data_IF_026380838498
#
_entry.id   IF_026380838498
#
_cell.length_a   1.000
_cell.length_b   1.000
_cell.length_c   1.000
_cell.angle_alpha   90.00
_cell.angle_beta   90.00
_cell.angle_gamma   90.00
#
_symmetry.space_group_name_H-M   'P 1'
#
loop_
_entity.id
_entity.type
_entity.pdbx_description
1 polymer ?
#
# COMPACT_ATOMS: atom_id res chain seq x y z
N UNK A 1 25.56 -19.18 -0.06
CA UNK A 1 23.63 -19.06 -0.71
C UNK A 1 22.59 -18.77 0.73
N UNK A 2 22.79 -19.40 1.37
CA UNK A 2 21.69 -18.40 2.71
C UNK A 2 21.76 -17.01 3.02
N UNK A 3 22.84 -16.36 3.06
CA UNK A 3 23.27 -15.00 3.89
C UNK A 3 22.52 -14.37 2.74
N UNK A 4 22.72 -14.91 1.25
CA UNK A 4 22.09 -13.66 0.28
C UNK A 4 21.04 -13.52 0.22
N UNK A 5 20.36 -14.91 0.21
CA UNK A 5 18.67 -14.76 0.70
C UNK A 5 18.04 -13.98 1.31
N UNK A 6 19.03 -13.61 2.68
CA UNK A 6 18.32 -13.28 3.83
C UNK A 6 18.18 -11.40 3.39
N UNK A 7 19.42 -11.43 2.97
CA UNK A 7 19.85 -9.66 2.62
C UNK A 7 18.79 -8.91 1.49
N UNK A 8 18.11 -10.29 0.70
CA UNK A 8 16.96 -9.35 -0.68
C UNK A 8 15.79 -9.01 0.26
N UNK A 9 15.28 -9.58 1.36
CA UNK A 9 14.31 -9.83 1.83
C UNK A 9 13.38 -8.15 1.89
N UNK A 10 12.08 -7.88 1.79
CA UNK A 10 11.86 -6.62 1.86
C UNK A 10 11.20 -6.77 3.06
N UNK A 11 9.91 -7.82 3.08
CA UNK A 11 8.78 -8.07 4.19
C UNK A 11 9.12 -9.43 4.78
N UNK A 12 9.00 -9.69 5.97
CA UNK A 12 9.31 -11.40 6.42
C UNK A 12 8.01 -11.28 7.85
N UNK A 13 7.38 -12.27 7.56
CA UNK A 13 6.23 -12.31 8.56
C UNK A 13 6.28 -13.87 9.39
N UNK A 14 6.54 -14.12 10.81
CA UNK A 14 6.41 -15.45 11.05
C UNK A 14 5.86 -15.76 12.26
N UNK A 15 4.86 -16.70 11.83
CA UNK A 15 4.07 -16.88 12.97
C UNK A 15 3.10 -16.00 13.72
N UNK A 16 2.46 -15.32 12.25
CA UNK A 16 1.63 -14.15 12.36
C UNK A 16 -0.21 -14.68 12.28
N UNK A 17 -0.38 -14.05 13.77
CA UNK A 17 -1.96 -14.09 14.00
C UNK A 17 -2.65 -13.07 14.43
N UNK A 18 -3.89 -13.20 14.30
CA UNK A 18 -4.78 -12.32 14.52
C UNK A 18 -6.45 -13.48 14.63
N UNK A 19 -7.29 -12.43 15.41
CA UNK A 19 -7.96 -12.64 16.33
C UNK A 19 -9.33 -11.60 16.50
N UNK A 20 -10.73 -11.62 16.37
CA UNK A 20 -11.32 -10.44 17.10
C UNK A 20 -12.28 -11.13 17.67
N UNK A 21 -12.40 -10.67 19.13
CA UNK A 21 -13.65 -10.60 19.72
C UNK A 21 -15.19 -9.88 19.18
N UNK A 22 -15.90 -10.57 18.88
CA UNK A 22 -17.06 -10.08 18.27
C UNK A 22 -18.18 -10.81 19.91
N UNK A 23 -19.62 -10.14 19.62
CA UNK A 23 -20.99 -10.67 20.02
C UNK A 23 -20.99 -12.41 20.19
N UNK A 24 -20.95 -12.79 19.43
CA UNK A 24 -20.94 -14.22 19.10
C UNK A 24 -19.47 -14.59 18.69
N UNK A 25 -18.97 -14.38 19.51
CA UNK A 25 -17.26 -15.21 19.98
C UNK A 25 -16.29 -14.56 19.13
N UNK A 26 -14.93 -15.18 19.68
CA UNK A 26 -13.76 -15.39 18.91
C UNK A 26 -14.30 -15.68 17.49
N UNK A 27 -13.38 -14.84 16.65
CA UNK A 27 -12.92 -15.13 15.25
C UNK A 27 -11.61 -14.98 14.86
N UNK A 28 -10.65 -16.21 14.70
CA UNK A 28 -9.61 -16.18 14.33
C UNK A 28 -9.24 -16.23 12.50
N UNK A 29 -9.02 -14.63 12.06
CA UNK A 29 -9.09 -14.14 11.00
C UNK A 29 -7.29 -14.69 10.32
N UNK A 30 -6.40 -14.79 11.13
CA UNK A 30 -5.28 -14.99 10.36
C UNK A 30 -4.64 -16.26 11.45
N UNK A 31 -3.64 -17.10 10.74
CA UNK A 31 -3.53 -18.33 11.69
C UNK A 31 -2.26 -19.00 11.66
N UNK A 32 -1.33 -18.37 12.31
CA UNK A 32 0.10 -19.05 12.26
C UNK A 32 1.13 -18.55 10.88
N UNK A 33 0.53 -17.18 9.90
CA UNK A 33 0.61 -17.16 8.89
C UNK A 33 2.66 -16.91 8.82
N UNK A 34 3.14 -17.87 7.79
CA UNK A 34 4.28 -17.20 7.73
C UNK A 34 5.35 -17.08 6.50
N UNK A 35 5.86 -16.33 5.71
CA UNK A 35 6.13 -16.22 4.26
C UNK A 35 7.59 -14.97 4.28
N UNK A 36 7.76 -14.61 3.45
CA UNK A 36 9.08 -13.84 3.43
C UNK A 36 8.63 -13.16 1.43
N UNK A 37 8.77 -11.48 1.36
CA UNK A 37 8.52 -10.96 0.04
C UNK A 37 9.98 -10.20 -0.30
N UNK A 38 10.90 -10.64 -1.44
CA UNK A 38 12.19 -9.98 -1.82
C UNK A 38 11.64 -8.94 -2.43
N UNK A 39 12.74 -7.69 -2.61
CA UNK A 39 12.87 -6.40 -2.69
C UNK A 39 12.61 -6.68 -4.57
N UNK A 40 11.85 -5.78 -4.65
CA UNK A 40 11.10 -5.26 -6.10
C UNK A 40 10.13 -6.41 -6.68
N UNK A 41 9.62 -7.35 -5.66
CA UNK A 41 8.81 -8.25 -6.28
C UNK A 41 7.63 -7.65 -5.91
N UNK A 42 6.45 -7.98 -7.21
CA UNK A 42 4.78 -8.19 -6.88
C UNK A 42 4.11 -9.35 -6.81
N UNK A 43 3.34 -9.35 -5.10
CA UNK A 43 2.87 -10.25 -5.01
C UNK A 43 1.49 -10.20 -4.25
N UNK A 44 0.52 -11.05 -5.00
CA UNK A 44 -0.80 -10.90 -4.93
C UNK A 44 -1.02 -11.04 -3.61
N UNK A 45 -2.03 -11.12 -2.37
CA UNK A 45 -2.67 -11.68 -1.66
C UNK A 45 -4.50 -12.30 -1.33
N UNK A 46 -4.13 -13.30 -2.11
CA UNK A 46 -5.64 -14.00 -2.33
C UNK A 46 -6.51 -14.90 -1.52
N UNK A 47 -7.83 -14.95 -1.58
CA UNK A 47 -8.52 -15.22 -0.57
C UNK A 47 -9.91 -14.80 -0.81
N UNK A 48 -10.82 -15.71 0.41
CA UNK A 48 -12.39 -15.32 0.21
C UNK A 48 -12.64 -14.42 0.85
N UNK A 49 -13.78 -13.38 0.21
CA UNK A 49 -14.14 -12.59 0.78
C UNK A 49 -14.46 -12.66 2.41
N UNK A 50 -13.84 -11.60 3.32
CA UNK A 50 -13.91 -11.95 4.66
C UNK A 50 -12.43 -12.94 4.94
N UNK A 51 -11.97 -13.56 4.28
CA UNK A 51 -10.39 -14.51 4.86
C UNK A 51 -9.15 -13.50 5.41
N UNK A 52 -9.33 -12.21 5.54
CA UNK A 52 -8.43 -11.39 6.14
C UNK A 52 -7.03 -10.79 5.10
N UNK A 53 -7.34 -10.82 4.11
CA UNK A 53 -6.63 -9.96 3.34
C UNK A 53 -6.81 -8.38 3.35
N UNK A 54 -7.51 -8.01 4.22
CA UNK A 54 -7.25 -6.51 3.95
C UNK A 54 -6.64 -6.37 6.08
N UNK A 55 -7.03 -6.98 6.15
CA UNK A 55 -6.76 -7.35 8.36
C UNK A 55 -5.08 -7.15 8.17
N UNK A 56 -4.31 -8.69 6.93
CA UNK A 56 -2.92 -9.10 6.64
C UNK A 56 -2.25 -7.64 6.33
N UNK A 57 -2.56 -6.64 5.22
CA UNK A 57 -2.28 -5.58 4.80
C UNK A 57 -2.31 -4.85 5.81
N UNK A 58 -3.64 -4.45 6.79
CA UNK A 58 -3.63 -3.13 7.91
C UNK A 58 -2.39 -3.99 8.55
N UNK A 59 -2.01 -4.96 9.04
CA UNK A 59 -1.06 -5.37 10.23
C UNK A 59 0.27 -4.90 9.59
N UNK A 60 0.79 -5.46 7.98
CA UNK A 60 2.03 -5.27 7.57
C UNK A 60 2.08 -3.39 7.21
N UNK A 61 0.85 -2.61 7.22
CA UNK A 61 1.00 -1.20 7.32
C UNK A 61 1.55 -0.52 8.67
N UNK A 62 1.44 -1.70 9.79
CA UNK A 62 1.27 -1.07 11.22
C UNK A 62 0.15 -0.18 11.54
N UNK A 63 -0.83 -0.49 11.13
CA UNK A 63 -2.03 0.23 11.31
C UNK A 63 -2.71 -0.59 12.35
N UNK A 64 -2.69 -1.88 12.13
CA UNK A 64 -3.29 -2.96 13.44
C UNK A 64 -2.28 -3.46 14.23
N UNK A 65 -2.06 -4.00 15.21
CA UNK A 65 -0.94 -5.00 15.96
C UNK A 65 -1.49 -6.39 15.59
N UNK A 66 -0.83 -7.07 15.30
CA UNK A 66 -1.11 -8.71 15.18
C UNK A 66 -0.91 -9.39 17.17
N UNK A 67 -1.72 -10.52 17.15
CA UNK A 67 -1.94 -10.99 18.44
C UNK A 67 -0.81 -11.85 19.06
N UNK A 68 0.12 -12.37 17.76
CA UNK A 68 1.15 -13.26 17.76
C UNK A 68 2.10 -12.92 16.82
N UNK A 69 3.03 -13.39 16.63
CA UNK A 69 4.37 -13.32 15.50
C UNK A 69 5.31 -12.45 15.84
N UNK A 70 6.15 -12.35 14.48
CA UNK A 70 6.89 -11.57 14.10
C UNK A 70 6.78 -10.67 12.75
N UNK A 71 6.93 -9.37 12.34
CA UNK A 71 6.93 -8.54 11.56
C UNK A 71 8.20 -7.64 10.87
N UNK A 72 8.77 -7.87 9.96
CA UNK A 72 10.25 -7.61 9.80
C UNK A 72 9.89 -6.58 8.57
N UNK A 73 10.26 -5.52 8.24
CA UNK A 73 10.01 -4.49 7.02
C UNK A 73 11.15 -3.86 7.11
N UNK A 74 12.25 -4.20 6.11
CA UNK A 74 13.59 -3.82 4.93
C UNK A 74 14.74 -4.02 6.27
N UNK A 75 14.12 -5.23 7.47
CA UNK A 75 15.57 -5.38 8.70
C UNK A 75 14.62 -4.55 10.03
N UNK A 76 13.71 -3.95 9.55
CA UNK A 76 12.96 -3.27 11.07
C UNK A 76 11.90 -3.89 11.78
N UNK A 77 11.93 -4.24 12.71
CA UNK A 77 11.05 -5.28 13.96
C UNK A 77 10.17 -4.25 13.44
N UNK A 78 9.02 -4.22 13.23
CA UNK A 78 7.41 -3.42 14.05
C UNK A 78 7.21 -3.67 14.68
N UNK A 79 7.12 -4.81 15.62
CA UNK A 79 6.49 -5.21 17.17
C UNK A 79 6.80 -4.42 18.55
N UNK A 80 8.26 -3.83 18.03
CA UNK A 80 8.64 -3.22 19.32
C UNK A 80 8.53 -1.66 19.32
N UNK A 81 7.41 -0.92 18.31
CA UNK A 81 7.64 0.26 17.71
C UNK A 81 6.27 0.53 18.71
N UNK A 82 6.54 1.82 19.07
CA UNK A 82 5.47 2.50 19.85
C UNK A 82 4.61 3.71 18.93
N UNK A 83 3.57 4.15 18.39
CA UNK A 83 2.15 4.38 17.55
C UNK A 83 2.87 5.79 16.96
N UNK A 84 3.89 6.43 17.43
CA UNK A 84 4.45 7.09 16.87
C UNK A 84 5.55 6.92 16.19
N UNK A 85 6.43 5.66 16.51
CA UNK A 85 7.79 5.51 15.65
C UNK A 85 7.07 4.67 14.50
N UNK A 86 5.79 4.08 14.80
CA UNK A 86 4.98 3.19 13.57
C UNK A 86 4.43 4.10 12.85
N UNK A 87 3.66 5.25 12.93
CA UNK A 87 3.27 6.48 12.04
C UNK A 87 4.87 6.71 11.28
N UNK A 88 5.73 7.37 11.94
CA UNK A 88 6.92 7.76 10.99
C UNK A 88 7.03 6.73 10.44
N UNK A 89 7.52 5.61 11.28
CA UNK A 89 8.12 4.49 9.78
C UNK A 89 7.21 4.17 8.61
N UNK A 90 5.85 4.15 8.59
CA UNK A 90 4.80 4.42 8.26
C UNK A 90 4.76 5.48 6.63
N UNK A 91 5.01 6.15 7.12
CA UNK A 91 5.55 7.71 6.45
C UNK A 91 6.56 7.75 5.49
N UNK A 92 7.61 7.06 5.83
CA UNK A 92 8.51 6.88 5.19
C UNK A 92 8.99 5.28 4.26
N UNK A 93 7.90 4.69 4.96
CA UNK A 93 8.57 3.13 3.99
C UNK A 93 7.06 2.73 3.10
N UNK A 94 6.28 2.94 3.31
CA UNK A 94 4.64 2.53 3.08
C UNK A 94 4.40 3.24 2.51
N UNK A 95 3.11 2.85 1.42
CA UNK A 95 2.51 3.47 0.47
C UNK A 95 1.12 2.53 0.55
N UNK A 96 0.26 2.89 1.11
CA UNK A 96 -0.99 2.34 1.39
C UNK A 96 -2.36 3.19 0.26
N UNK A 97 -2.75 2.39 -0.08
CA UNK A 97 -4.03 2.39 -1.03
C UNK A 97 -5.28 1.47 -0.46
N UNK A 98 -6.00 2.03 0.10
CA UNK A 98 -7.01 1.50 0.54
C UNK A 98 -8.05 0.91 -0.17
N UNK A 99 -9.13 0.43 0.35
CA UNK A 99 -10.16 -0.25 -0.46
C UNK A 99 -11.24 0.66 -0.68
N UNK A 100 -11.17 1.69 0.45
CA UNK A 100 -12.41 3.01 0.90
C UNK A 100 -11.37 3.80 -0.12
N UNK A 101 -12.28 4.62 -1.40
CA UNK A 101 -10.98 5.83 -1.71
C UNK A 101 -11.61 7.30 -0.53
N UNK A 102 -10.52 6.84 0.77
CA UNK A 102 -10.57 7.77 1.46
C UNK A 102 -9.81 9.46 0.60
N UNK A 103 -10.23 10.12 0.33
CA UNK A 103 -10.41 11.65 0.00
C UNK A 103 -10.81 12.51 0.42
N UNK A 104 -9.76 13.77 1.27
CA UNK A 104 -10.17 15.04 1.71
C UNK A 104 -11.08 15.48 0.55
N UNK A 105 -12.40 15.56 0.37
CA UNK A 105 -13.52 16.03 -0.54
C UNK A 105 -12.94 17.70 -0.88
N UNK A 106 -12.77 18.47 0.35
CA UNK A 106 -12.35 19.91 -0.17
C UNK A 106 -11.42 20.35 -0.48
N UNK A 107 -10.29 19.05 -0.65
CA UNK A 107 -8.75 19.33 -1.30
C UNK A 107 -9.15 18.99 -2.99
N UNK A 108 -8.26 19.96 -2.78
CA UNK A 108 -7.91 19.12 -4.21
C UNK A 108 -7.04 18.36 -4.48
N UNK A 109 -6.96 17.51 -5.93
CA UNK A 109 -6.38 16.39 -6.16
C UNK A 109 -4.65 16.66 -5.47
N UNK A 110 -4.43 17.88 -6.30
CA UNK A 110 -2.90 18.04 -5.93
C UNK A 110 -2.63 18.38 -4.15
N UNK A 111 -3.76 18.58 -3.59
CA UNK A 111 -3.42 18.82 -2.34
C UNK A 111 -3.55 17.05 -1.26
N UNK A 112 -4.61 16.27 -1.81
CA UNK A 112 -4.57 14.86 -1.32
C UNK A 112 -3.47 14.24 -1.41
N UNK A 113 -2.71 14.72 -2.97
CA UNK A 113 -1.48 13.88 -3.36
C UNK A 113 0.07 14.21 -2.30
N UNK A 114 -0.14 15.83 -1.72
CA UNK A 114 0.81 16.35 -1.10
C UNK A 114 0.79 16.24 0.19
N UNK A 115 -0.27 15.68 0.56
CA UNK A 115 -0.81 15.43 1.99
C UNK A 115 0.33 14.98 2.97
N UNK A 116 0.42 13.15 2.81
CA UNK A 116 1.38 12.60 3.48
C UNK A 116 2.95 12.93 3.18
N UNK A 117 3.22 14.00 2.79
CA UNK A 117 4.56 14.57 2.72
C UNK A 117 4.47 15.76 4.02
N UNK A 118 3.77 16.51 4.06
CA UNK A 118 3.40 17.08 4.98
C UNK A 118 2.85 17.14 6.63
N UNK A 119 2.79 15.93 6.69
CA UNK A 119 2.49 14.70 7.57
C UNK A 119 3.45 14.87 8.16
N UNK A 120 4.48 14.48 7.04
CA UNK A 120 5.36 13.81 7.73
C UNK A 120 6.39 15.22 8.17
N UNK A 121 6.42 16.14 8.35
CA UNK A 121 7.19 17.01 8.93
C UNK A 121 7.43 18.40 8.00
N UNK A 122 7.68 18.00 6.59
CA UNK A 122 7.86 18.87 5.51
C UNK A 122 7.39 20.13 5.03
N UNK A 123 7.64 21.33 6.34
CA UNK A 123 6.65 22.21 5.91
C UNK A 123 7.11 23.35 5.92
N UNK A 124 8.37 24.08 5.88
CA UNK A 124 9.05 24.97 5.44
C UNK A 124 9.07 25.24 3.91
N UNK A 125 9.37 26.37 3.53
CA UNK A 125 8.96 26.90 1.67
C UNK A 125 9.65 26.42 1.07
N UNK A 126 10.82 25.71 1.65
CA UNK A 126 12.10 25.26 0.10
C UNK A 126 10.74 23.41 -0.18
N UNK A 127 10.67 23.24 1.35
CA UNK A 127 9.82 22.05 1.02
C UNK A 127 8.88 21.64 0.46
N UNK A 128 8.32 22.80 0.45
CA UNK A 128 6.71 22.64 -0.33
C UNK A 128 6.96 22.79 -1.50
N UNK A 129 7.74 23.35 -2.00
CA UNK A 129 7.85 23.70 -3.66
C UNK A 129 8.52 22.42 -3.66
N UNK A 130 9.14 21.68 -3.57
CA UNK A 130 9.79 20.43 -4.15
C UNK A 130 8.70 19.60 -4.15
N UNK A 131 8.30 19.52 -2.64
CA UNK A 131 6.74 18.00 -2.75
C UNK A 131 5.70 18.68 -3.97
N UNK A 132 5.63 19.68 -4.04
CA UNK A 132 4.38 20.07 -5.31
C UNK A 132 5.47 20.01 -6.48
N UNK A 133 6.59 19.78 -7.12
CA UNK A 133 7.07 19.62 -7.98
C UNK A 133 6.73 18.02 -7.90
N UNK A 134 7.20 17.59 -7.29
CA UNK A 134 7.21 15.57 -7.12
C UNK A 134 5.89 15.33 -7.84
N UNK A 135 5.12 16.31 -6.64
CA UNK A 135 3.34 15.84 -6.91
C UNK A 135 2.88 15.76 -8.17
N UNK A 136 3.30 17.25 -8.61
CA UNK A 136 2.89 17.28 -10.08
C UNK A 136 3.44 16.13 -11.06
N UNK A 137 5.01 15.79 -10.88
CA UNK A 137 5.83 14.49 -12.02
C UNK A 137 5.06 13.20 -12.05
N UNK A 138 4.50 12.95 -10.10
CA UNK A 138 3.33 11.82 -10.03
C UNK A 138 2.51 12.13 -10.69
N UNK A 139 1.22 12.64 -10.87
CA UNK A 139 0.67 13.07 -11.56
C UNK A 139 0.59 12.84 -13.23
N UNK A 140 1.33 14.07 -13.52
CA UNK A 140 1.55 13.25 -15.03
C UNK A 140 2.55 11.69 -15.81
N UNK A 141 2.88 11.48 -14.42
CA UNK A 141 3.75 9.95 -14.78
C UNK A 141 2.61 8.97 -15.06
N UNK A 142 1.15 9.83 -14.43
CA UNK A 142 0.35 8.49 -14.33
C UNK A 142 -1.37 9.42 -14.98
N UNK A 143 -0.57 10.10 -15.88
CA UNK A 143 -1.79 10.31 -17.48
C UNK A 143 -2.52 11.36 -16.37
N UNK A 144 -2.25 12.22 -15.31
CA UNK A 144 -3.88 12.64 -14.89
C UNK A 144 -3.59 14.07 -13.82
N UNK A 145 -2.47 15.04 -15.10
CA UNK A 145 -1.40 16.08 -14.75
C UNK A 145 -2.61 17.12 -15.03
N UNK A 146 -3.95 16.90 -15.74
CA UNK A 146 -4.51 17.87 -15.67
C UNK A 146 -5.82 17.89 -15.06
N UNK A 147 -5.86 16.73 -14.12
CA UNK A 147 -6.88 17.05 -13.12
C UNK A 147 -6.20 17.50 -11.34
N UNK A 148 -5.26 18.01 -11.83
CA UNK A 148 -4.38 18.75 -10.35
C UNK A 148 -5.39 19.84 -9.50
N UNK A 149 -5.57 20.14 -10.17
CA UNK A 149 -6.52 21.53 -9.48
C UNK A 149 -8.67 21.09 -9.58
N UNK A 150 -8.48 19.98 -9.38
CA UNK A 150 -9.79 18.97 -9.80
C UNK A 150 -10.10 18.86 -8.43
N UNK A 151 -11.75 18.48 -7.76
CA UNK A 151 -11.72 17.98 -6.58
C UNK A 151 -12.22 16.43 -7.12
N UNK A 152 -11.62 15.58 -6.01
CA UNK A 152 -11.94 14.16 -6.04
C UNK A 152 -13.59 13.80 -6.62
N UNK A 153 -14.51 14.49 -6.21
CA UNK A 153 -16.02 14.13 -6.44
C UNK A 153 -16.12 14.38 -8.03
N UNK A 154 -15.10 15.13 -8.16
CA UNK A 154 -15.75 15.24 -10.02
C UNK A 154 -14.84 14.47 -11.02
N UNK A 155 -13.69 13.24 -9.90
CA UNK A 155 -13.12 12.64 -10.93
C UNK A 155 -13.80 10.95 -11.14
N UNK A 156 -14.04 10.65 -12.56
CA UNK A 156 -14.31 9.16 -12.68
C UNK A 156 -13.02 8.07 -11.56
N UNK A 157 -13.84 6.92 -11.17
CA UNK A 157 -13.44 5.31 -10.51
C UNK A 157 -11.79 5.47 -11.03
N UNK A 158 -11.46 5.42 -12.42
CA UNK A 158 -10.14 4.90 -12.57
C UNK A 158 -9.00 6.34 -12.56
N UNK A 159 -9.84 7.43 -12.77
CA UNK A 159 -9.05 8.46 -12.59
C UNK A 159 -8.03 8.80 -10.37
N UNK A 160 -9.28 8.39 -9.76
CA UNK A 160 -8.95 8.65 -8.54
C UNK A 160 -8.53 7.46 -7.87
N UNK A 161 -8.94 6.22 -8.68
CA UNK A 161 -7.69 5.07 -8.22
C UNK A 161 -6.09 5.64 -8.51
N UNK A 162 -5.80 6.08 -9.74
CA UNK A 162 -4.48 7.40 -10.29
C UNK A 162 -3.80 8.14 -9.02
N UNK A 163 -4.93 8.53 -8.56
CA UNK A 163 -4.85 9.92 -7.57
C UNK A 163 -4.34 9.28 -5.68
N UNK A 164 -5.24 8.09 -5.89
CA UNK A 164 -4.47 7.35 -4.51
C UNK A 164 -3.17 6.72 -4.75
N UNK A 165 -2.81 6.18 -6.55
CA UNK A 165 -1.37 5.58 -6.34
C UNK A 165 -0.43 7.46 -6.44
N UNK A 166 -1.15 8.30 -6.97
CA UNK A 166 0.29 8.97 -6.57
C UNK A 166 0.41 9.45 -5.13
N UNK A 167 -0.48 9.39 -4.40
CA UNK A 167 -0.75 9.75 -3.09
C UNK A 167 0.33 8.66 -2.22
N UNK A 168 0.15 7.48 -2.49
CA UNK A 168 0.66 6.60 -1.58
C UNK A 168 2.27 6.83 -1.92
N UNK A 169 2.83 6.98 -3.75
CA UNK A 169 4.10 7.45 -4.14
C UNK A 169 5.04 8.63 -3.79
N UNK A 170 4.05 9.64 -2.81
CA UNK A 170 4.60 10.79 -2.88
C UNK A 170 6.04 11.06 -1.92
N UNK A 171 5.80 10.12 -0.74
CA UNK A 171 6.93 9.75 0.09
C UNK A 171 8.32 9.01 -0.37
N UNK A 172 8.18 8.36 -1.47
CA UNK A 172 9.25 7.57 -2.31
C UNK A 172 9.03 5.98 -1.68
N UNK A 173 7.97 5.34 -1.33
CA UNK A 173 8.46 4.23 -0.06
C UNK A 173 8.72 3.44 -0.77
N UNK A 174 9.58 2.50 -0.09
CA UNK A 174 10.15 1.09 -0.79
C UNK A 174 8.90 0.06 -0.83
N UNK A 175 7.99 -0.12 -0.08
CA UNK A 175 6.75 -0.94 -0.06
C UNK A 175 5.38 -0.04 -0.91
N UNK A 176 4.81 -0.94 -1.13
CA UNK A 176 3.47 -0.36 -1.44
C UNK A 176 2.64 -1.59 -1.06
N UNK A 177 1.41 -1.09 -0.71
CA UNK A 177 0.64 -1.93 0.28
C UNK A 177 -1.04 -1.61 -0.51
N UNK A 178 -1.78 -2.31 -1.54
CA UNK A 178 -3.02 -2.58 -1.95
C UNK A 178 -3.96 -3.24 -1.93
N UNK A 179 -5.01 -2.52 -1.41
CA UNK A 179 -6.41 -3.27 -0.84
C UNK A 179 -7.48 -3.09 -2.18
N UNK A 180 -7.87 -4.15 -2.63
CA UNK A 180 -8.55 -4.27 -3.49
C UNK A 180 -8.63 -3.04 -4.75
N UNK A 181 -7.29 -2.55 -4.99
CA UNK A 181 -6.91 -1.45 -5.69
C UNK A 181 -7.75 -1.01 -6.77
N UNK A 182 -8.51 -2.38 -7.70
CA UNK A 182 -9.23 -2.41 -8.69
C UNK A 182 -10.60 -3.02 -8.36
N UNK A 183 -10.83 -3.14 -7.44
CA UNK A 183 -12.52 -3.04 -6.90
C UNK A 183 -13.23 -1.82 -7.82
N UNK A 184 -14.47 -1.75 -8.05
CA UNK A 184 -15.39 -1.33 -8.54
C UNK A 184 -14.61 -0.66 -10.37
N UNK A 185 -14.06 -0.62 -10.72
CA UNK A 185 -13.62 -0.64 -12.49
C UNK A 185 -13.79 -1.46 -13.25
N UNK A 186 -13.57 -1.20 -14.67
CA UNK A 186 -14.00 -2.08 -15.82
C UNK A 186 -12.49 -2.67 -15.54
N UNK A 187 -12.79 -4.15 -16.71
CA UNK A 187 -11.45 -4.64 -17.27
C UNK A 187 -10.18 -3.73 -17.57
N UNK A 188 -10.63 -2.54 -18.68
CA UNK A 188 -9.61 -2.07 -18.68
C UNK A 188 -8.92 -1.18 -18.05
N UNK A 189 -9.50 -0.73 -17.19
CA UNK A 189 -9.35 0.46 -16.00
C UNK A 189 -8.24 -0.25 -15.22
N UNK A 190 -8.89 -1.86 -14.61
CA UNK A 190 -8.01 -2.93 -13.71
C UNK A 190 -6.87 -3.20 -14.60
N UNK A 191 -6.67 -3.45 -15.90
CA UNK A 191 -5.10 -3.73 -16.93
C UNK A 191 -4.44 -2.66 -16.97
N UNK A 192 -4.79 -1.06 -16.51
CA UNK A 192 -4.28 -0.30 -16.74
C UNK A 192 -3.39 0.23 -15.02
N UNK A 193 -3.86 -0.23 -14.35
CA UNK A 193 -3.71 0.37 -13.00
C UNK A 193 -2.73 -1.19 -12.63
N UNK A 194 -3.09 -2.12 -12.59
CA UNK A 194 -1.67 -3.45 -12.75
C UNK A 194 -0.69 -3.33 -14.09
N UNK A 195 -0.50 -2.65 -14.81
CA UNK A 195 0.69 -2.26 -15.45
C UNK A 195 1.36 -1.14 -14.56
N UNK A 196 0.87 -0.15 -13.83
CA UNK A 196 1.44 0.67 -13.44
C UNK A 196 2.39 -0.06 -11.99
N UNK A 197 1.49 -1.32 -11.14
CA UNK A 197 2.05 -1.59 -9.90
C UNK A 197 3.15 -2.70 -10.36
N UNK A 198 3.09 -3.30 -12.20
CA UNK A 198 4.18 -4.02 -12.73
C UNK A 198 5.65 -3.03 -12.86
N UNK A 199 5.20 -1.60 -13.43
CA UNK A 199 6.44 -0.73 -13.59
C UNK A 199 6.84 -0.07 -12.29
N UNK A 200 6.31 -0.53 -11.54
CA UNK A 200 6.49 0.19 -9.76
C UNK A 200 7.66 -0.77 -9.31
N UNK A 201 7.37 -2.52 -9.68
CA UNK A 201 8.06 -3.34 -8.73
C UNK A 201 9.72 -3.26 -9.71
N UNK A 202 8.93 -3.03 -11.31
CA UNK A 202 10.26 -3.07 -11.98
C UNK A 202 11.42 -2.07 -11.91
N UNK A 203 11.07 -1.08 -11.34
CA UNK A 203 11.73 -0.16 -10.78
C UNK A 203 12.28 -0.52 -9.44
N UNK A 204 11.87 -1.27 -9.02
CA UNK A 204 12.98 -1.85 -7.34
C UNK A 204 11.49 -1.43 -6.12
N UNK A 205 10.26 -1.22 -6.24
CA UNK A 205 9.38 -1.00 -5.17
C UNK A 205 9.14 -2.70 -4.95
N UNK A 206 8.75 -3.02 -4.44
CA UNK A 206 7.36 -4.18 -3.33
C UNK A 206 6.54 -3.91 -3.43
N UNK A 207 5.82 -4.54 -3.95
CA UNK A 207 4.30 -4.36 -3.90
C UNK A 207 3.47 -5.62 -3.52
N UNK A 208 2.63 -5.72 -2.65
CA UNK A 208 1.82 -6.22 -1.93
C UNK A 208 0.54 -6.20 -2.11
N UNK A 209 -0.38 -6.70 -2.97
CA UNK A 209 -1.65 -6.27 -3.80
C UNK A 209 -2.84 -7.52 -3.08
N UNK A 210 -4.02 -7.19 -2.53
CA UNK A 210 -4.91 -8.05 -2.36
C UNK A 210 -5.79 -7.70 -3.48
N UNK A 211 -6.22 -9.35 -3.81
CA UNK A 211 -7.04 -9.01 -5.11
C UNK A 211 -8.22 -10.14 -4.92
N UNK A 212 -9.51 -10.27 -5.52
CA UNK A 212 -9.82 -11.63 -6.04
C UNK A 212 -10.30 -11.70 -7.54
N UNK A 213 -9.65 -10.76 -8.33
CA UNK A 213 -9.59 -10.62 -9.72
C UNK A 213 -8.39 -11.74 -10.18
N UNK A 214 -8.61 -12.68 -10.71
CA UNK A 214 -7.62 -13.49 -11.28
C UNK A 214 -6.88 -12.80 -12.41
N UNK A 215 -7.67 -11.90 -13.04
CA UNK A 215 -6.91 -10.65 -14.27
C UNK A 215 -5.69 -9.85 -13.63
N UNK A 216 -6.33 -9.32 -12.32
CA UNK A 216 -5.09 -8.36 -11.61
C UNK A 216 -4.03 -9.13 -10.99
N UNK A 217 -4.18 -10.15 -10.91
CA UNK A 217 -3.38 -11.72 -10.60
C UNK A 217 -1.88 -11.74 -11.48
N UNK A 218 -2.55 -12.35 -12.60
CA UNK A 218 -1.09 -12.22 -13.78
C UNK A 218 -0.23 -11.95 -13.69
N UNK A 219 -0.26 -11.01 -13.47
CA UNK A 219 1.27 -10.07 -13.81
C UNK A 219 2.19 -10.04 -12.40
N UNK A 220 1.63 -10.73 -11.15
CA UNK A 220 2.51 -11.17 -10.25
C UNK A 220 3.38 -12.05 -10.13
N UNK A 221 4.44 -11.86 -9.40
CA UNK A 221 5.48 -12.87 -9.59
C UNK A 221 5.43 -14.01 -8.43
N UNK A 222 3.62 -13.54 -7.65
CA UNK A 222 3.92 -15.16 -6.70
C UNK A 222 2.63 -14.74 -6.14
N UNK A 223 2.35 -15.57 -4.91
CA UNK A 223 0.87 -15.24 -4.11
C UNK A 223 1.23 -15.93 -3.13
N UNK A 224 0.45 -15.20 -1.80
CA UNK A 224 0.29 -15.31 -0.34
C UNK A 224 -0.93 -15.81 -0.32
N UNK A 225 -2.06 -17.01 0.10
CA UNK A 225 -3.15 -17.00 0.26
C UNK A 225 -3.93 -17.33 1.71
N UNK A 226 -4.84 -16.69 1.89
CA UNK A 226 -5.15 -16.40 3.29
C UNK A 226 -6.36 -16.72 3.86
#
# INVERSE_FOLDING_TARGET
>A
MKYIRELNRMIQVKNLSKSFITPRGRIDVLRDMSFSISKGSFVGVTGKSGAGKSTLLSIIAGLQKQDSGSLMINGTELVTYDDKKLSAFRNKNIGFISQEQSFLENFTVLDNVRLPAFIGGKSDDTNVQEITQRANELLDSLGIAHLAQNYPTTLSGGENHRVLIARALINDPPVILADEPTDSVDTEQTQSIIRIFRQLADQGKTILMASHDPEALKLCDGEIKV
#
